data_IF_501459014898
#
_entry.id   IF_501459014898
#
_cell.length_a   1.000
_cell.length_b   1.000
_cell.length_c   1.000
_cell.angle_alpha   90.00
_cell.angle_beta   90.00
_cell.angle_gamma   90.00
#
_symmetry.space_group_name_H-M   'P 1'
#
loop_
_entity.id
_entity.type
_entity.pdbx_description
1 polymer ?
#
# COMPACT_ATOMS: atom_id res chain seq x y z
N UNK A 1 21.12 -14.76 2.96
CA UNK A 1 19.85 -14.23 3.47
C UNK A 1 19.74 -12.55 3.54
N UNK A 2 20.67 -11.71 4.40
CA UNK A 2 20.83 -10.30 4.22
C UNK A 2 20.30 -9.61 3.07
N UNK A 3 20.82 -10.08 1.75
CA UNK A 3 20.69 -9.19 0.86
C UNK A 3 19.07 -8.85 0.55
N UNK A 4 18.32 -10.37 0.57
CA UNK A 4 16.88 -10.36 0.13
C UNK A 4 15.98 -9.30 1.47
N UNK A 5 16.22 -9.08 2.57
CA UNK A 5 15.76 -8.78 3.46
C UNK A 5 15.93 -7.06 3.05
N UNK A 6 16.92 -6.20 2.79
CA UNK A 6 17.37 -5.06 2.27
C UNK A 6 16.23 -4.43 1.14
N UNK A 7 16.52 -5.59 0.20
CA UNK A 7 15.41 -5.24 -0.64
C UNK A 7 13.85 -5.26 -0.63
N UNK A 8 13.45 -5.84 -0.28
CA UNK A 8 12.05 -5.78 0.86
C UNK A 8 11.88 -4.47 1.16
N UNK A 9 12.62 -3.86 2.07
CA UNK A 9 12.69 -3.14 2.92
C UNK A 9 12.36 -1.55 1.88
N UNK A 10 13.04 -1.49 0.82
CA UNK A 10 12.98 -0.76 -0.30
C UNK A 10 11.57 -0.98 -0.97
N UNK A 11 11.27 -1.73 -1.61
CA UNK A 11 10.01 -2.11 -2.16
C UNK A 11 8.93 -1.86 -2.12
N UNK A 12 9.05 -2.65 -0.96
CA UNK A 12 7.30 -2.62 0.25
C UNK A 12 6.86 -1.11 0.42
N UNK A 13 7.75 -0.19 1.13
CA UNK A 13 7.04 0.99 1.36
C UNK A 13 6.67 2.08 0.17
N UNK A 14 7.05 1.83 -0.65
CA UNK A 14 7.03 2.67 -2.39
C UNK A 14 5.89 1.78 -3.13
N UNK A 15 5.59 0.20 -3.19
CA UNK A 15 3.83 -0.12 -3.42
C UNK A 15 3.57 0.42 -2.51
N UNK A 16 3.41 0.61 -1.10
CA UNK A 16 2.52 1.23 -0.19
C UNK A 16 1.88 2.95 -0.93
N UNK A 17 3.20 3.46 -1.02
CA UNK A 17 2.99 5.10 -1.21
C UNK A 17 2.43 4.95 -3.11
N UNK A 18 2.77 3.96 -3.77
CA UNK A 18 1.72 4.15 -5.54
C UNK A 18 0.34 3.35 -5.37
N UNK A 19 0.19 2.73 -4.36
CA UNK A 19 -0.58 2.12 -4.10
C UNK A 19 -2.21 3.46 -3.55
N UNK A 20 -1.32 4.18 -2.35
CA UNK A 20 -2.37 5.18 -2.16
C UNK A 20 -2.50 6.41 -2.86
N UNK A 21 -1.95 6.59 -3.82
CA UNK A 21 -1.51 7.57 -4.80
C UNK A 21 -2.73 7.02 -5.99
N UNK A 22 -2.97 5.84 -6.39
CA UNK A 22 -3.78 5.22 -7.61
C UNK A 22 -5.46 5.29 -6.30
N UNK A 23 -5.43 4.96 -5.06
CA UNK A 23 -6.62 4.86 -4.03
C UNK A 23 -7.20 6.67 -4.50
N UNK A 24 -6.23 7.46 -3.95
CA UNK A 24 -6.41 9.02 -4.09
C UNK A 24 -7.09 9.23 -5.41
N UNK A 25 -6.51 8.91 -6.39
CA UNK A 25 -7.15 9.64 -7.62
C UNK A 25 -8.02 8.57 -7.94
N UNK A 26 -8.48 7.59 -8.18
CA UNK A 26 -9.60 6.73 -8.31
C UNK A 26 -10.90 7.57 -7.29
N UNK A 27 -10.71 7.33 -6.39
CA UNK A 27 -11.30 8.51 -5.35
C UNK A 27 -11.79 10.02 -5.54
N UNK A 28 -10.90 10.65 -6.53
CA UNK A 28 -11.46 11.86 -7.17
C UNK A 28 -11.92 11.81 -8.37
N UNK A 29 -11.49 10.82 -8.92
CA UNK A 29 -12.21 10.04 -10.29
C UNK A 29 -14.37 9.55 -10.13
N UNK A 30 -14.25 8.83 -9.23
CA UNK A 30 -15.44 8.93 -8.78
C UNK A 30 -16.27 10.14 -8.35
N UNK A 31 -15.86 10.82 -7.60
CA UNK A 31 -16.52 12.17 -6.93
C UNK A 31 -16.67 13.23 -8.45
N UNK A 32 -15.78 13.00 -9.35
CA UNK A 32 -16.48 14.24 -10.58
C UNK A 32 -16.86 12.96 -11.63
N UNK A 33 -17.28 11.86 -11.57
CA UNK A 33 -18.00 11.35 -12.77
C UNK A 33 -17.94 9.85 -11.72
N UNK A 34 -19.20 10.06 -10.72
CA UNK A 34 -19.39 8.73 -10.19
C UNK A 34 -20.29 7.75 -10.70
N UNK A 35 -20.66 7.48 -12.14
CA UNK A 35 -21.15 6.60 -13.30
C UNK A 35 -20.06 5.59 -13.49
N UNK A 36 -18.88 5.97 -13.10
CA UNK A 36 -17.87 5.02 -13.46
C UNK A 36 -17.47 3.94 -12.67
N UNK A 37 -18.06 4.07 -10.89
CA UNK A 37 -18.20 3.19 -10.36
C UNK A 37 -16.52 2.94 -9.81
N UNK A 38 -15.45 3.51 -10.18
CA UNK A 38 -14.24 3.32 -9.73
C UNK A 38 -13.83 2.13 -8.32
N UNK A 39 -14.51 2.69 -7.25
CA UNK A 39 -14.35 2.40 -6.13
C UNK A 39 -15.04 1.51 -5.55
N UNK A 40 -16.10 1.32 -5.87
CA UNK A 40 -17.62 0.33 -6.12
C UNK A 40 -17.31 -0.95 -6.77
N UNK A 41 -16.42 -0.90 -7.62
CA UNK A 41 -16.20 -2.19 -8.71
C UNK A 41 -15.12 -3.05 -7.90
N UNK A 42 -15.15 -4.25 -8.33
CA UNK A 42 -14.62 -5.43 -7.82
C UNK A 42 -13.00 -5.95 -7.97
N UNK A 43 -12.81 -4.99 -8.84
CA UNK A 43 -11.29 -4.77 -8.81
C UNK A 43 -10.98 -4.31 -7.90
N UNK A 44 -11.15 -2.73 -7.62
CA UNK A 44 -10.76 -2.07 -7.00
C UNK A 44 -10.39 -2.49 -5.24
N UNK A 45 -12.12 -2.94 -5.11
CA UNK A 45 -11.92 -3.53 -3.70
C UNK A 45 -11.28 -4.93 -3.42
N UNK A 46 -10.34 -5.42 -4.72
CA UNK A 46 -9.69 -6.43 -4.41
C UNK A 46 -8.44 -5.61 -4.53
N UNK A 47 -8.26 -4.66 -5.01
CA UNK A 47 -6.86 -3.94 -5.06
C UNK A 47 -6.73 -2.68 -3.37
N UNK A 48 -7.73 -2.52 -3.20
CA UNK A 48 -7.82 -2.15 -1.61
C UNK A 48 -7.69 -2.93 -0.51
N UNK A 49 -7.76 -4.23 -0.78
CA UNK A 49 -7.40 -5.13 -0.17
C UNK A 49 -5.69 -5.52 0.06
N UNK A 50 -5.56 -5.56 -0.84
CA UNK A 50 -3.78 -5.93 -1.49
C UNK A 50 -3.12 -4.57 -0.55
N UNK A 51 -3.73 -3.24 -0.79
CA UNK A 51 -3.47 -2.27 -0.35
C UNK A 51 -3.37 -2.14 1.21
N UNK A 52 -4.22 -2.59 1.70
CA UNK A 52 -4.51 -2.76 3.26
C UNK A 52 -3.04 -3.81 3.68
N UNK A 53 -3.69 -5.18 3.25
CA UNK A 53 -2.05 -5.76 3.71
C UNK A 53 -1.01 -5.61 3.61
N UNK A 54 -0.52 -5.00 2.25
CA UNK A 54 0.36 -4.24 2.11
C UNK A 54 1.08 -3.48 3.25
N UNK A 55 0.34 -2.08 3.49
CA UNK A 55 0.43 -1.14 4.05
C UNK A 55 0.15 -1.74 5.61
N UNK A 56 0.14 -2.77 6.21
CA UNK A 56 -0.19 -3.57 7.46
C UNK A 56 0.93 -3.91 7.73
N UNK A 57 1.79 -4.75 6.74
CA UNK A 57 3.33 -5.95 6.45
C UNK A 57 4.27 -4.37 6.63
N UNK A 58 4.01 -3.42 5.86
CA UNK A 58 5.00 -2.66 6.09
C UNK A 58 4.97 -1.70 7.06
N UNK A 59 3.84 -1.50 8.35
CA UNK A 59 3.47 -1.07 9.38
C UNK A 59 4.53 -1.59 10.46
N UNK A 60 4.42 -3.11 10.23
CA UNK A 60 4.90 -4.00 11.03
C UNK A 60 6.53 -4.51 11.27
N UNK A 61 6.88 -4.02 9.73
CA UNK A 61 8.02 -4.07 9.21
C UNK A 61 9.03 -3.06 10.21
N UNK A 62 9.04 -2.05 9.76
CA UNK A 62 9.07 -0.92 9.81
C UNK A 62 9.11 -0.48 11.63
N UNK A 63 8.47 -1.03 12.27
CA UNK A 63 8.48 -1.33 13.81
C UNK A 63 9.41 -2.16 13.98
N UNK A 64 9.34 -3.10 13.60
CA UNK A 64 10.24 -4.45 13.98
C UNK A 64 12.03 -3.40 13.63
N UNK A 65 11.68 -3.03 12.57
CA UNK A 65 13.04 -2.73 12.46
C UNK A 65 13.72 -1.83 12.97
N UNK A 66 12.18 -0.45 13.43
CA UNK A 66 13.26 0.74 14.44
C UNK A 66 14.10 0.19 15.73
N UNK A 67 12.91 -1.06 16.37
CA UNK A 67 13.29 -1.78 18.05
C UNK A 67 14.49 -2.51 17.63
N UNK A 68 14.99 -3.07 16.55
CA UNK A 68 15.82 -3.81 16.14
C UNK A 68 17.40 -2.84 16.12
N UNK A 69 17.16 -1.19 15.66
CA UNK A 69 18.06 -0.01 15.92
C UNK A 69 18.47 0.68 17.52
N UNK A 70 17.39 0.24 18.11
CA UNK A 70 17.58 0.80 19.79
C UNK A 70 18.30 -0.22 20.51
N UNK A 71 18.46 -1.44 20.29
CA UNK A 71 19.31 -2.58 20.56
C UNK A 71 20.78 -2.51 20.19
#
# INVERSE_FOLDING_TARGET
MKKLTGKIIFILPNMVVILSLIFITLWILDIFNPGMNFLGNKISSALLIIFFVLSLINAIATIALERKREE
#
